data_IF_132381223068
#
_entry.id   IF_132381223068
#
_cell.length_a   1.000
_cell.length_b   1.000
_cell.length_c   1.000
_cell.angle_alpha   90.00
_cell.angle_beta   90.00
_cell.angle_gamma   90.00
#
_symmetry.space_group_name_H-M   'P 1'
#
loop_
_entity.id
_entity.type
_entity.pdbx_description
1 polymer ?
#
# COMPACT_ATOMS: atom_id res chain seq x y z
N UNK A 1 26.39 -0.45 -9.56
CA UNK A 1 26.12 0.58 -10.50
C UNK A 1 25.03 0.70 -9.84
N UNK A 2 24.89 2.56 -9.93
CA UNK A 2 23.50 3.08 -9.58
C UNK A 2 22.03 2.89 -10.26
N UNK A 3 21.13 2.55 -9.94
CA UNK A 3 19.87 2.31 -10.96
C UNK A 3 19.22 3.89 -11.22
N UNK A 4 19.20 4.61 -10.30
CA UNK A 4 18.72 5.71 -10.19
C UNK A 4 19.75 7.10 -10.87
N UNK A 5 19.16 7.79 -11.56
CA UNK A 5 20.16 9.30 -11.65
C UNK A 5 19.76 10.41 -11.14
N UNK A 6 20.47 11.22 -10.49
CA UNK A 6 19.95 12.18 -9.41
C UNK A 6 20.64 13.58 -10.99
N UNK A 7 19.24 14.49 -10.36
CA UNK A 7 19.50 15.82 -11.08
C UNK A 7 19.29 16.90 -10.42
N UNK A 8 19.98 18.30 -10.39
CA UNK A 8 19.19 19.08 -9.70
C UNK A 8 19.67 20.28 -10.73
N UNK A 9 18.19 21.13 -10.69
CA UNK A 9 18.69 22.61 -11.40
C UNK A 9 18.87 23.57 -10.35
N UNK A 10 20.13 24.25 -10.21
CA UNK A 10 20.61 25.05 -9.88
C UNK A 10 20.00 26.55 -9.44
N UNK A 11 19.01 26.88 -10.24
CA UNK A 11 18.54 28.30 -10.68
C UNK A 11 17.51 28.10 -10.05
N UNK A 12 16.64 26.82 -9.85
CA UNK A 12 15.38 26.69 -9.07
C UNK A 12 15.90 26.60 -7.66
N UNK A 13 16.56 25.93 -7.45
CA UNK A 13 17.00 26.22 -5.78
C UNK A 13 17.10 27.04 -4.97
N UNK A 14 15.64 26.66 -3.57
CA UNK A 14 15.98 27.34 -2.60
C UNK A 14 17.00 27.14 -1.69
N UNK A 15 18.25 26.54 -1.71
CA UNK A 15 18.95 26.47 -0.65
C UNK A 15 18.28 25.45 0.06
N UNK A 16 17.41 24.61 0.26
CA UNK A 16 17.01 24.61 2.31
C UNK A 16 17.31 22.75 2.88
N UNK A 17 18.30 22.62 1.62
CA UNK A 17 18.67 21.27 2.40
C UNK A 17 17.76 20.02 2.58
N UNK A 18 16.02 20.37 2.26
CA UNK A 18 15.58 19.74 2.71
C UNK A 18 15.45 18.21 1.79
N UNK A 19 16.09 17.65 0.71
CA UNK A 19 16.65 17.05 -0.36
C UNK A 19 17.74 15.87 0.79
N UNK A 20 18.66 16.84 0.97
CA UNK A 20 19.45 15.98 1.80
C UNK A 20 18.90 15.47 3.23
N UNK A 21 18.66 16.02 3.96
CA UNK A 21 17.93 15.91 5.00
C UNK A 21 16.80 14.87 5.14
N UNK A 22 16.08 14.64 4.09
CA UNK A 22 14.83 13.49 4.03
C UNK A 22 15.40 12.43 3.12
N UNK A 23 16.73 12.68 2.81
CA UNK A 23 17.30 11.31 1.79
C UNK A 23 17.57 9.78 2.61
N UNK A 24 16.54 8.75 2.51
CA UNK A 24 16.37 7.69 3.63
C UNK A 24 17.75 6.77 3.49
N UNK A 25 18.71 7.25 2.37
CA UNK A 25 19.87 6.56 2.05
C UNK A 25 21.18 7.12 1.72
N UNK A 26 21.01 8.39 2.52
CA UNK A 26 21.76 9.23 2.35
C UNK A 26 22.63 9.25 1.39
N UNK A 27 22.35 9.27 0.13
CA UNK A 27 23.02 9.65 -1.26
C UNK A 27 23.22 11.30 -1.69
N UNK A 28 21.96 12.30 -0.80
CA UNK A 28 22.29 13.28 -1.12
C UNK A 28 22.93 14.25 0.16
N UNK A 29 24.16 15.19 -0.03
CA UNK A 29 24.69 15.99 0.88
C UNK A 29 24.92 17.30 0.60
N UNK A 30 24.75 18.34 1.40
CA UNK A 30 24.81 20.05 1.04
C UNK A 30 25.87 20.42 0.96
N UNK A 31 26.78 20.68 -0.37
CA UNK A 31 27.99 21.11 -0.49
C UNK A 31 27.47 22.63 -1.01
N UNK A 32 28.47 23.73 -0.46
CA UNK A 32 28.30 25.12 -0.80
C UNK A 32 26.87 25.34 -1.41
N UNK A 33 26.06 24.91 -0.32
CA UNK A 33 24.39 25.33 -0.56
C UNK A 33 23.77 24.39 -1.29
N UNK A 34 24.17 23.84 -2.09
CA UNK A 34 23.81 23.24 -2.98
C UNK A 34 23.80 21.60 -3.10
N UNK A 35 22.68 20.87 -3.02
CA UNK A 35 22.32 19.01 -2.89
C UNK A 35 23.85 18.13 -3.74
N UNK A 36 24.45 17.90 -3.22
CA UNK A 36 25.52 16.82 -4.30
C UNK A 36 24.95 15.34 -3.81
N UNK A 37 25.30 14.32 -4.91
CA UNK A 37 24.91 12.91 -4.97
C UNK A 37 26.55 12.62 -4.65
N UNK A 38 26.50 11.86 -2.96
CA UNK A 38 27.55 11.90 -2.57
C UNK A 38 27.88 9.90 -2.28
N UNK A 39 26.96 9.35 -2.17
CA UNK A 39 26.35 7.93 -2.53
C UNK A 39 25.45 7.41 -3.43
N UNK A 40 25.75 8.04 -4.37
CA UNK A 40 24.78 7.81 -5.87
C UNK A 40 24.42 6.10 -6.00
N UNK A 41 25.09 5.30 -5.65
CA UNK A 41 24.71 3.52 -5.94
C UNK A 41 23.59 3.27 -4.95
N UNK A 42 23.55 3.98 -3.38
CA UNK A 42 22.56 3.66 -2.84
C UNK A 42 21.47 4.51 -3.05
N UNK A 43 20.61 4.78 -3.83
CA UNK A 43 19.77 5.59 -4.58
C UNK A 43 18.67 4.52 -4.62
N UNK A 44 17.61 4.57 -4.17
CA UNK A 44 16.34 3.28 -4.27
C UNK A 44 14.89 3.92 -5.07
N UNK A 45 15.29 5.13 -5.43
CA UNK A 45 14.58 5.79 -6.24
C UNK A 45 13.08 6.49 -6.15
N UNK A 46 13.39 6.38 -4.80
CA UNK A 46 12.10 6.62 -3.40
C UNK A 46 11.14 8.01 -3.98
N UNK A 47 11.92 9.19 -4.76
CA UNK A 47 11.59 10.38 -4.85
C UNK A 47 11.12 10.99 -3.74
N UNK A 48 11.38 10.79 -2.65
CA UNK A 48 11.19 11.66 -1.73
C UNK A 48 11.96 13.30 -1.34
N UNK A 49 13.36 13.17 -1.97
CA UNK A 49 13.89 14.16 -2.09
C UNK A 49 13.40 15.36 -3.25
N UNK A 50 12.44 14.54 -4.26
CA UNK A 50 11.77 15.74 -5.64
C UNK A 50 10.54 15.95 -4.79
N UNK A 51 10.18 14.53 -3.92
CA UNK A 51 8.12 15.33 -3.66
C UNK A 51 8.56 16.15 -2.31
N UNK A 52 9.91 16.63 -1.71
CA UNK A 52 9.63 17.55 -1.00
C UNK A 52 10.88 18.88 -1.17
N UNK A 53 10.60 18.42 -2.40
CA UNK A 53 11.41 19.90 -2.77
C UNK A 53 10.36 21.11 -3.22
N UNK A 54 10.61 22.03 -2.57
CA UNK A 54 9.35 23.13 -2.74
C UNK A 54 9.33 24.02 -4.09
N UNK A 55 10.43 24.14 -4.91
CA UNK A 55 10.97 24.49 -5.98
C UNK A 55 10.95 23.76 -7.67
N UNK A 56 10.87 22.20 -6.59
CA UNK A 56 10.48 21.05 -7.69
C UNK A 56 12.24 21.09 -8.84
N UNK A 57 13.23 21.62 -7.75
CA UNK A 57 14.37 21.79 -8.44
C UNK A 57 15.47 20.49 -8.46
N UNK A 58 14.48 19.43 -8.22
CA UNK A 58 15.05 17.90 -8.47
C UNK A 58 14.56 16.72 -8.74
N UNK A 59 14.74 16.20 -9.97
CA UNK A 59 14.84 14.97 -10.38
C UNK A 59 15.43 13.58 -10.34
N UNK A 60 14.95 12.84 -10.11
CA UNK A 60 15.40 11.22 -9.69
C UNK A 60 14.74 10.45 -11.46
N UNK A 61 15.35 10.23 -12.21
CA UNK A 61 15.39 8.95 -12.88
C UNK A 61 16.02 7.67 -12.86
N UNK A 62 15.37 6.62 -13.28
CA UNK A 62 15.97 5.24 -13.37
C UNK A 62 16.61 5.51 -14.56
N UNK A 63 18.20 4.83 -14.46
CA UNK A 63 18.96 4.35 -15.20
C UNK A 63 19.02 3.31 -15.72
N UNK A 64 18.74 3.41 -16.78
CA UNK A 64 18.44 1.70 -17.72
C UNK A 64 17.09 1.38 -17.40
N UNK A 65 15.40 1.95 -17.41
CA UNK A 65 14.52 1.34 -17.62
C UNK A 65 14.26 0.49 -18.82
N UNK A 66 14.53 0.75 -19.67
CA UNK A 66 15.01 0.15 -21.47
C UNK A 66 15.53 -1.73 -21.30
N UNK A 67 16.46 -1.56 -20.25
CA UNK A 67 16.84 -2.57 -19.68
C UNK A 67 16.65 -3.94 -19.35
N UNK A 68 15.78 -3.35 -18.21
CA UNK A 68 14.89 -3.74 -16.88
C UNK A 68 13.57 -3.94 -17.83
N UNK A 69 12.84 -3.40 -17.85
CA UNK A 69 11.76 -3.53 -18.84
C UNK A 69 11.55 -4.22 -20.23
N UNK A 70 12.72 -4.46 -20.76
CA UNK A 70 13.34 -5.77 -21.60
C UNK A 70 13.37 -6.73 -20.95
N UNK A 71 14.44 -6.70 -20.11
CA UNK A 71 14.36 -8.40 -19.64
C UNK A 71 13.38 -8.60 -18.70
N UNK A 72 12.26 -7.95 -18.33
CA UNK A 72 11.17 -8.58 -17.70
C UNK A 72 9.86 -8.49 -18.84
N UNK A 73 9.76 -8.08 -19.81
CA UNK A 73 9.01 -8.68 -21.19
C UNK A 73 9.37 -9.73 -21.69
N UNK A 74 11.10 -10.31 -21.43
CA UNK A 74 11.25 -11.52 -22.15
C UNK A 74 11.00 -12.91 -21.32
N UNK A 75 10.72 -12.65 -20.26
CA UNK A 75 10.35 -13.30 -18.47
C UNK A 75 9.19 -14.01 -19.08
N UNK A 76 9.00 -15.63 -18.79
CA UNK A 76 7.60 -16.53 -18.92
C UNK A 76 7.24 -15.79 -17.65
N UNK A 77 5.63 -15.55 -18.14
CA UNK A 77 4.69 -15.43 -16.78
C UNK A 77 4.22 -16.64 -16.55
N UNK A 78 3.89 -16.56 -15.48
CA UNK A 78 2.80 -17.86 -14.48
C UNK A 78 1.35 -17.82 -15.23
N UNK A 79 1.37 -19.44 -15.52
CA UNK A 79 -0.37 -19.07 -16.00
C UNK A 79 -1.15 -18.82 -14.70
N UNK A 80 -2.84 -18.05 -15.72
CA UNK A 80 -3.63 -17.40 -14.58
C UNK A 80 -3.94 -18.63 -14.02
N UNK A 81 -4.54 -17.99 -12.78
CA UNK A 81 -5.66 -19.10 -12.06
C UNK A 81 -7.00 -19.45 -12.94
N UNK A 82 -7.54 -21.00 -12.71
CA UNK A 82 -8.78 -21.22 -13.93
C UNK A 82 -9.62 -20.30 -13.82
N UNK A 83 -10.57 -20.11 -15.22
CA UNK A 83 -11.78 -19.73 -15.36
C UNK A 83 -12.80 -19.60 -14.11
N UNK A 84 -12.85 -21.04 -13.31
CA UNK A 84 -13.79 -21.16 -12.10
C UNK A 84 -12.85 -20.35 -11.30
N UNK A 85 -12.36 -20.29 -11.05
CA UNK A 85 -11.60 -19.76 -9.89
C UNK A 85 -11.78 -18.06 -9.81
N UNK A 86 -11.52 -17.49 -10.91
CA UNK A 86 -11.60 -16.24 -11.67
C UNK A 86 -13.44 -15.98 -10.84
N UNK A 87 -14.28 -16.57 -11.49
CA UNK A 87 -15.51 -16.49 -11.62
C UNK A 87 -15.82 -16.37 -10.37
N UNK A 88 -15.46 -17.46 -9.37
CA UNK A 88 -15.66 -17.59 -7.68
C UNK A 88 -15.57 -16.31 -6.88
N UNK A 89 -13.85 -15.38 -7.79
CA UNK A 89 -13.21 -14.12 -6.87
C UNK A 89 -14.58 -12.90 -7.09
N UNK A 90 -15.23 -13.04 -8.78
CA UNK A 90 -16.00 -12.07 -9.55
C UNK A 90 -17.24 -12.33 -8.85
N UNK A 91 -17.55 -13.26 -8.31
CA UNK A 91 -18.93 -13.59 -7.91
C UNK A 91 -18.87 -12.95 -6.30
N UNK A 92 -17.69 -13.11 -5.30
CA UNK A 92 -17.44 -12.84 -4.19
C UNK A 92 -17.32 -10.92 -4.16
N UNK A 93 -16.97 -11.27 -5.00
CA UNK A 93 -16.98 -9.33 -4.85
C UNK A 93 -18.00 -8.67 -5.66
N UNK A 94 -18.94 -9.44 -6.40
CA UNK A 94 -20.17 -8.89 -6.69
C UNK A 94 -21.21 -9.24 -5.60
N UNK A 95 -21.45 -9.66 -4.81
CA UNK A 95 -22.15 -9.78 -3.43
C UNK A 95 -21.79 -9.11 -2.19
N UNK A 96 -20.30 -8.69 -2.14
CA UNK A 96 -19.97 -8.27 -1.09
C UNK A 96 -20.79 -6.68 -1.72
N UNK A 97 -19.91 -6.46 -2.91
CA UNK A 97 -20.06 -4.65 -2.95
C UNK A 97 -21.47 -4.60 -2.80
N UNK A 98 -22.60 -5.55 -3.83
CA UNK A 98 -24.03 -5.21 -3.51
C UNK A 98 -24.57 -5.24 -2.49
N UNK A 99 -24.39 -6.03 -1.22
CA UNK A 99 -25.20 -6.16 -0.03
C UNK A 99 -24.64 -5.68 1.22
N UNK A 100 -22.98 -4.84 0.80
CA UNK A 100 -22.69 -4.03 1.78
C UNK A 100 -22.92 -2.86 1.15
N UNK A 101 -23.21 -2.15 0.66
CA UNK A 101 -23.02 -1.00 -0.72
C UNK A 101 -21.82 -0.47 -0.99
N UNK A 102 -21.02 -0.95 -1.06
CA UNK A 102 -19.47 -0.55 -1.17
C UNK A 102 -19.39 0.11 -2.80
N UNK A 103 -19.01 0.88 -2.55
CA UNK A 103 -19.00 2.02 -3.90
C UNK A 103 -17.59 1.38 -4.77
N UNK A 104 -16.29 1.12 -3.87
CA UNK A 104 -15.48 0.40 -5.08
C UNK A 104 -14.88 -1.08 -4.51
N UNK A 105 -14.45 -1.44 -5.89
CA UNK A 105 -13.94 -2.51 -5.79
C UNK A 105 -12.71 -2.77 -4.47
N UNK A 106 -13.21 -4.27 -4.27
CA UNK A 106 -12.44 -5.09 -3.39
C UNK A 106 -10.88 -5.28 -4.53
N UNK A 107 -9.86 -4.92 -3.72
CA UNK A 107 -8.32 -5.03 -4.19
C UNK A 107 -8.11 -6.29 -3.72
N UNK A 108 -7.47 -7.25 -4.29
CA UNK A 108 -6.75 -8.43 -4.24
C UNK A 108 -5.35 -8.08 -4.46
N UNK A 109 -4.83 -8.08 -3.62
CA UNK A 109 -2.64 -7.97 -3.02
C UNK A 109 -2.53 -9.42 -2.87
N UNK A 110 -0.84 -9.32 -3.97
CA UNK A 110 -0.35 -10.68 -4.27
C UNK A 110 0.81 -10.14 -4.29
N UNK A 111 1.78 -10.49 -2.86
CA UNK A 111 3.27 -10.76 -2.97
C UNK A 111 3.94 -11.58 -3.35
N UNK A 112 4.66 -10.91 -4.63
CA UNK A 112 5.51 -12.35 -5.56
C UNK A 112 6.66 -12.97 -5.03
N UNK A 113 7.00 -13.94 -4.80
CA UNK A 113 8.33 -14.43 -4.22
C UNK A 113 9.22 -14.33 -4.79
N UNK A 114 10.69 -14.38 -4.55
CA UNK A 114 11.53 -13.91 -5.07
C UNK A 114 12.01 -14.75 -6.46
N UNK A 115 11.35 -16.10 -6.28
CA UNK A 115 11.86 -17.12 -7.22
C UNK A 115 10.49 -18.00 -8.19
N UNK A 116 9.52 -16.98 -7.62
CA UNK A 116 8.43 -17.16 -8.61
C UNK A 116 8.27 -16.32 -9.75
N UNK A 117 7.88 -16.89 -10.98
CA UNK A 117 7.38 -16.05 -11.59
C UNK A 117 6.59 -15.17 -11.93
N UNK A 118 6.64 -14.03 -12.39
CA UNK A 118 5.72 -12.50 -12.43
C UNK A 118 4.36 -13.43 -13.09
N UNK A 119 3.35 -12.58 -12.67
CA UNK A 119 1.82 -12.83 -13.17
C UNK A 119 1.69 -12.35 -14.60
N UNK A 120 0.50 -12.94 -15.40
CA UNK A 120 0.60 -11.71 -16.58
C UNK A 120 -0.76 -10.29 -15.83
N UNK A 121 -0.10 -9.09 -15.46
CA UNK A 121 -0.60 -8.16 -14.65
C UNK A 121 0.82 -6.94 -15.61
N UNK A 122 0.39 -5.93 -15.92
CA UNK A 122 0.54 -4.68 -16.60
C UNK A 122 1.40 -3.81 -15.35
N UNK A 123 3.11 -3.78 -15.94
CA UNK A 123 4.03 -2.91 -15.05
C UNK A 123 3.32 -1.77 -15.53
N UNK A 124 3.56 -0.77 -14.35
CA UNK A 124 3.11 0.69 -14.79
C UNK A 124 4.88 1.47 -15.22
N UNK A 125 4.17 2.33 -16.30
CA UNK A 125 5.28 3.01 -16.97
C UNK A 125 6.06 4.04 -15.81
N UNK A 126 5.03 4.95 -14.87
CA UNK A 126 5.58 5.63 -13.66
C UNK A 126 5.87 4.92 -12.23
N UNK A 127 6.52 4.96 -11.68
CA UNK A 127 6.42 5.01 -10.41
C UNK A 127 5.30 5.41 -9.20
N UNK A 128 5.13 4.75 -8.87
CA UNK A 128 3.82 4.51 -7.90
C UNK A 128 4.35 4.31 -6.11
N UNK A 129 3.46 5.21 -5.50
CA UNK A 129 3.17 4.15 -3.97
C UNK A 129 2.54 3.58 -4.02
N UNK A 130 2.89 2.15 -3.27
CA UNK A 130 1.35 0.96 -3.15
C UNK A 130 0.18 1.57 -2.99
N UNK A 131 0.00 2.72 -1.90
CA UNK A 131 -1.47 3.03 -1.67
C UNK A 131 -1.84 3.63 -3.19
N UNK A 132 -0.97 4.18 -3.91
CA UNK A 132 -1.56 4.85 -5.18
C UNK A 132 -2.04 3.91 -6.20
N UNK A 133 -0.91 2.29 -5.82
CA UNK A 133 -1.56 1.50 -6.85
C UNK A 133 -2.75 0.79 -6.61
N UNK A 134 -3.14 0.77 -5.00
CA UNK A 134 -4.46 0.60 -4.13
C UNK A 134 -5.67 1.44 -4.73
N UNK A 135 -4.99 2.55 -5.16
CA UNK A 135 -6.19 3.37 -5.27
C UNK A 135 -6.38 3.34 -7.12
N UNK A 136 -5.52 2.83 -7.34
CA UNK A 136 -6.35 2.39 -9.26
C UNK A 136 -6.86 1.52 -9.30
N UNK A 137 -6.48 0.53 -8.57
CA UNK A 137 -6.54 -0.83 -8.50
C UNK A 137 -8.22 -0.76 -8.04
N UNK A 138 -8.62 -0.58 -7.01
CA UNK A 138 -10.10 -0.39 -6.45
C UNK A 138 -10.75 0.11 -7.86
N UNK A 139 -10.07 1.15 -8.89
CA UNK A 139 -10.75 1.71 -10.34
C UNK A 139 -10.91 0.92 -11.03
N UNK A 140 -10.12 -0.10 -11.37
CA UNK A 140 -10.36 -0.71 -11.77
C UNK A 140 -8.85 -1.46 -12.93
N UNK A 141 -7.69 -0.97 -12.32
CA UNK A 141 -6.64 -1.15 -12.85
C UNK A 141 -6.00 -2.36 -12.84
N UNK A 142 -5.23 -3.34 -13.14
CA UNK A 142 -4.39 -4.58 -13.15
C UNK A 142 -2.98 -3.92 -12.93
N UNK A 143 -2.23 -4.07 -11.73
CA UNK A 143 -1.33 -3.08 -11.61
C UNK A 143 0.17 -4.18 -11.00
N UNK A 144 1.08 -4.68 -11.78
CA UNK A 144 2.61 -5.08 -10.61
C UNK A 144 3.91 -4.18 -10.96
N UNK A 145 4.08 -4.15 -9.52
CA UNK A 145 5.09 -3.22 -9.17
C UNK A 145 6.25 -4.17 -8.41
N UNK A 146 7.41 -4.56 -9.75
CA UNK A 146 8.41 -4.67 -9.11
C UNK A 146 10.02 -3.34 -8.18
N UNK A 147 10.37 -3.95 -7.52
CA UNK A 147 11.17 -2.65 -6.46
C UNK A 147 11.27 -1.48 -7.34
N UNK A 148 11.92 -0.94 -8.59
CA UNK A 148 11.91 -0.21 -9.39
C UNK A 148 10.89 0.80 -9.89
N UNK A 149 10.06 0.50 -9.88
CA UNK A 149 8.52 0.54 -10.10
C UNK A 149 8.04 1.30 -8.44
N UNK A 150 8.40 1.30 -7.51
CA UNK A 150 7.90 1.99 -6.25
C UNK A 150 8.53 3.14 -5.49
N UNK A 151 7.77 3.89 -5.62
CA UNK A 151 8.38 5.31 -5.22
C UNK A 151 8.28 5.44 -3.50
N UNK A 152 8.20 4.69 -2.96
CA UNK A 152 8.02 4.54 -1.51
C UNK A 152 9.10 3.47 -0.87
N UNK A 153 10.06 4.45 -0.09
CA UNK A 153 10.99 3.08 0.56
C UNK A 153 10.38 2.33 1.59
N UNK A 154 9.65 2.61 2.31
CA UNK A 154 8.97 1.79 3.48
C UNK A 154 8.34 1.07 2.98
N UNK A 155 7.14 0.97 2.17
CA UNK A 155 6.49 -0.12 1.14
C UNK A 155 7.33 -0.96 0.68
N UNK A 156 8.85 -0.56 -0.33
CA UNK A 156 9.57 -1.70 -0.68
C UNK A 156 9.86 -2.62 0.50
N UNK A 157 10.72 -1.99 1.34
CA UNK A 157 11.14 -2.94 2.68
C UNK A 157 10.16 -3.44 3.08
N UNK A 158 9.51 -2.83 3.53
CA UNK A 158 8.39 -3.95 4.39
C UNK A 158 7.58 -4.96 3.64
N UNK A 159 7.38 -5.21 2.74
CA UNK A 159 7.15 -6.17 1.43
C UNK A 159 8.61 -7.11 1.19
N UNK A 160 9.67 -6.40 1.94
CA UNK A 160 10.83 -7.61 1.24
C UNK A 160 11.50 -7.31 0.04
N UNK A 161 11.00 -6.48 -0.44
CA UNK A 161 11.85 -6.19 -1.82
C UNK A 161 12.96 -6.19 -2.32
N UNK A 162 13.18 -4.90 -0.55
CA UNK A 162 14.70 -4.26 -0.49
C UNK A 162 15.36 -4.49 0.16
N UNK A 163 16.47 -4.10 0.80
CA UNK A 163 16.90 -3.56 2.63
C UNK A 163 16.32 -2.35 2.83
N UNK A 164 16.06 -2.58 4.37
CA UNK A 164 15.20 -1.43 5.17
C UNK A 164 16.15 -0.06 4.53
N UNK A 165 16.54 0.73 4.23
CA UNK A 165 16.96 2.17 4.74
C UNK A 165 17.26 2.32 5.47
N UNK A 166 18.84 3.07 6.32
CA UNK A 166 19.11 3.38 7.69
C UNK A 166 18.20 4.38 8.22
N UNK A 167 17.81 5.46 7.55
CA UNK A 167 17.04 6.36 8.32
C UNK A 167 15.98 5.57 8.41
N UNK A 168 15.16 4.72 7.67
CA UNK A 168 14.14 3.65 8.11
C UNK A 168 13.68 2.87 8.85
N UNK A 169 15.49 2.24 9.32
CA UNK A 169 15.57 0.80 10.22
C UNK A 169 15.87 1.51 11.39
N UNK A 170 16.37 3.67 11.60
CA UNK A 170 16.24 3.67 12.71
C UNK A 170 15.49 4.76 13.67
N UNK A 171 14.25 4.60 12.16
CA UNK A 171 13.16 6.13 12.83
C UNK A 171 13.50 7.29 12.55
N UNK A 172 14.95 7.50 12.01
CA UNK A 172 15.76 8.91 12.10
C UNK A 172 14.31 9.60 11.42
N UNK A 173 14.26 9.44 10.55
CA UNK A 173 12.83 10.01 9.08
C UNK A 173 11.72 10.21 9.78
N UNK A 174 11.05 9.94 10.98
CA UNK A 174 9.57 9.75 11.52
C UNK A 174 10.17 11.04 12.07
N UNK A 175 11.27 11.21 13.11
CA UNK A 175 11.80 12.35 14.05
C UNK A 175 11.68 13.31 13.00
N UNK A 176 12.36 13.25 11.88
CA UNK A 176 12.68 14.14 11.16
C UNK A 176 11.55 15.02 10.51
N UNK A 177 10.34 14.22 10.40
CA UNK A 177 8.48 14.51 9.88
C UNK A 177 8.17 14.88 10.90
N UNK A 178 8.44 15.01 12.37
CA UNK A 178 7.69 15.12 13.47
C UNK A 178 6.42 14.24 13.97
N UNK A 179 6.96 12.79 13.38
CA UNK A 179 5.43 11.70 13.63
C UNK A 179 5.69 11.47 14.95
N UNK A 180 7.06 11.11 15.73
CA UNK A 180 7.02 11.03 16.77
C UNK A 180 7.91 11.77 17.77
N UNK A 181 8.06 12.08 18.49
CA UNK A 181 8.51 13.34 19.87
C UNK A 181 10.47 12.68 19.67
N UNK A 182 10.83 11.56 19.79
CA UNK A 182 12.16 11.35 19.49
C UNK A 182 12.80 10.27 19.02
N UNK A 183 14.03 9.59 19.26
CA UNK A 183 14.44 8.58 18.42
C UNK A 183 14.08 7.28 19.60
N UNK A 184 13.76 7.20 20.46
CA UNK A 184 13.11 5.80 21.38
C UNK A 184 11.74 5.61 20.79
N UNK A 185 10.86 6.35 20.77
CA UNK A 185 9.64 6.37 19.95
C UNK A 185 9.18 5.85 18.93
N UNK A 186 10.32 6.31 18.16
CA UNK A 186 10.84 6.09 16.46
C UNK A 186 11.22 4.19 16.40
N UNK A 187 12.33 4.15 17.21
CA UNK A 187 12.57 2.69 17.37
C UNK A 187 11.90 1.52 17.88
N UNK A 188 10.78 2.02 18.92
CA UNK A 188 9.93 1.58 19.33
C UNK A 188 8.60 1.45 18.12
N UNK A 189 8.20 2.02 17.69
CA UNK A 189 7.22 2.18 16.23
C UNK A 189 7.88 1.34 15.42
N UNK A 190 9.15 0.96 14.94
CA UNK A 190 9.91 0.66 14.00
C UNK A 190 9.66 -1.09 14.13
N UNK A 191 10.20 -1.05 15.18
CA UNK A 191 10.08 -2.72 16.34
C UNK A 191 8.96 -3.77 16.22
N UNK A 192 7.88 -2.20 16.18
CA UNK A 192 6.60 -3.00 16.24
C UNK A 192 5.96 -3.59 15.07
N UNK A 193 6.49 -3.01 13.47
CA UNK A 193 6.34 -2.97 12.70
C UNK A 193 6.22 -4.63 11.80
N UNK A 194 5.16 -5.25 11.56
CA UNK A 194 6.33 -6.72 10.82
C UNK A 194 6.42 -6.31 9.19
N UNK A 195 7.73 -6.91 9.14
CA UNK A 195 8.66 -6.68 7.78
C UNK A 195 9.02 -7.96 7.15
N UNK A 196 8.80 -8.03 5.81
CA UNK A 196 9.36 -9.67 5.39
C UNK A 196 10.88 -9.60 5.21
N UNK A 197 11.78 -10.42 5.25
CA UNK A 197 13.05 -10.99 5.10
C UNK A 197 13.68 -9.29 3.51
N UNK A 198 14.51 -8.96 3.65
CA UNK A 198 14.87 -8.36 2.65
C UNK A 198 15.50 -9.28 1.60
N UNK A 199 14.89 -8.77 0.34
CA UNK A 199 14.98 -9.38 -1.24
C UNK A 199 14.59 -11.20 -1.18
N UNK A 200 13.19 -10.81 -0.30
CA UNK A 200 12.31 -12.21 -0.14
C UNK A 200 11.11 -12.05 -1.28
N UNK A 201 11.16 -10.79 -1.79
CA UNK A 201 9.99 -10.57 -2.42
C UNK A 201 10.76 -10.08 -3.87
N UNK A 202 10.11 -9.97 -5.24
CA UNK A 202 10.92 -9.49 -6.24
C UNK A 202 9.33 -9.00 -6.90
N UNK A 203 7.87 -8.78 -6.44
CA UNK A 203 7.34 -7.53 -6.93
C UNK A 203 6.09 -7.91 -5.93
N UNK A 204 5.21 -6.78 -5.84
CA UNK A 204 3.38 -6.36 -5.41
C UNK A 204 2.64 -6.96 -6.97
N UNK A 205 1.66 -7.00 -6.52
CA UNK A 205 0.67 -6.89 -7.60
C UNK A 205 -1.01 -6.59 -6.92
N UNK A 206 -1.43 -5.63 -7.68
CA UNK A 206 -2.89 -5.21 -6.90
C UNK A 206 -3.64 -5.30 -7.77
N UNK A 207 -5.29 -6.17 -7.91
CA UNK A 207 -5.81 -5.68 -9.04
C UNK A 207 -7.25 -5.86 -8.23
N UNK A 208 -8.44 -5.26 -9.01
CA UNK A 208 -9.72 -5.85 -8.59
C UNK A 208 -10.15 -6.88 -8.39
N UNK A 209 -10.53 -7.08 -7.07
CA UNK A 209 -10.60 -8.93 -6.55
C UNK A 209 -11.18 -9.53 -8.17
N UNK A 210 -12.29 -9.04 -9.00
CA UNK A 210 -12.45 -10.10 -10.23
C UNK A 210 -12.00 -10.54 -11.23
N UNK A 211 -10.80 -9.56 -10.83
CA UNK A 211 -9.63 -9.20 -12.67
C UNK A 211 -8.50 -9.94 -11.99
N UNK A 212 -8.06 -11.10 -11.02
CA UNK A 212 -6.39 -11.44 -10.32
C UNK A 212 -6.23 -12.66 -11.01
N UNK A 213 -5.21 -12.49 -11.52
CA UNK A 213 -4.88 -13.53 -12.60
C UNK A 213 -3.96 -14.71 -11.51
N UNK A 214 -3.73 -14.50 -10.01
CA UNK A 214 -3.22 -15.30 -8.90
C UNK A 214 -4.46 -15.52 -7.82
N UNK A 215 -4.19 -16.50 -7.27
CA UNK A 215 -4.62 -16.31 -6.06
C UNK A 215 -3.96 -15.13 -4.90
N UNK A 216 -4.79 -14.35 -4.48
CA UNK A 216 -3.70 -13.04 -3.46
C UNK A 216 -4.27 -13.84 -1.86
N UNK A 217 -3.13 -12.98 -1.58
CA UNK A 217 -2.84 -13.07 -0.13
C UNK A 217 -4.08 -13.01 0.83
N UNK A 218 -4.08 -11.25 0.40
CA UNK A 218 -5.55 -10.78 0.97
C UNK A 218 -6.07 -9.81 0.26
N UNK A 219 -6.96 -9.41 0.28
CA UNK A 219 -8.29 -8.74 -0.14
C UNK A 219 -8.39 -7.08 0.78
N UNK A 220 -8.15 -5.88 0.64
CA UNK A 220 -8.54 -4.73 1.07
C UNK A 220 -9.72 -4.35 0.27
N UNK A 221 -10.65 -3.75 1.22
CA UNK A 221 -11.53 -3.18 0.92
C UNK A 221 -11.78 -1.70 1.73
N UNK A 222 -12.38 -0.39 0.49
CA UNK A 222 -12.12 0.80 0.93
C UNK A 222 -13.66 1.29 0.88
N UNK A 223 -14.13 1.95 2.11
CA UNK A 223 -15.52 2.39 2.68
C UNK A 223 -15.81 3.22 3.72
N UNK A 224 -16.72 3.44 4.08
CA UNK A 224 -16.85 4.35 4.92
C UNK A 224 -16.57 3.44 6.73
N UNK A 225 -16.76 4.37 7.82
CA UNK A 225 -16.45 3.14 8.84
C UNK A 225 -17.94 2.31 9.16
N UNK A 226 -19.29 3.05 8.31
CA UNK A 226 -20.33 1.82 8.48
C UNK A 226 -20.37 0.54 7.59
N UNK A 227 -19.41 0.82 6.44
CA UNK A 227 -19.20 0.11 5.32
C UNK A 227 -18.60 -1.12 5.91
N UNK A 228 -17.29 -0.87 6.63
CA UNK A 228 -16.72 -1.52 7.50
C UNK A 228 -16.94 -2.31 8.54
N UNK A 229 -18.12 -1.72 9.26
CA UNK A 229 -18.73 -2.29 10.43
C UNK A 229 -19.82 -3.64 9.49
N UNK A 230 -20.24 -3.30 9.27
CA UNK A 230 -21.05 -4.07 8.26
C UNK A 230 -19.69 -5.21 7.19
N UNK A 231 -18.98 -5.12 7.20
CA UNK A 231 -17.90 -6.34 6.50
C UNK A 231 -17.39 -6.98 8.02
N UNK A 232 -17.23 -6.84 9.08
CA UNK A 232 -16.76 -6.88 10.30
C UNK A 232 -18.28 -8.24 10.92
N UNK A 233 -19.06 -7.68 10.76
CA UNK A 233 -20.27 -8.04 10.98
C UNK A 233 -20.61 -9.30 10.51
N UNK A 234 -20.31 -9.61 9.00
CA UNK A 234 -20.00 -10.26 8.09
C UNK A 234 -19.18 -11.79 8.18
N UNK A 235 -17.91 -11.32 8.54
CA UNK A 235 -17.09 -12.32 9.32
C UNK A 235 -17.83 -13.06 10.39
N UNK A 236 -18.03 -12.29 11.09
CA UNK A 236 -18.53 -12.54 12.89
C UNK A 236 -20.06 -13.46 12.71
N UNK A 237 -20.83 -13.44 11.38
CA UNK A 237 -22.08 -13.49 11.46
C UNK A 237 -22.81 -15.10 12.16
N UNK A 238 -21.28 -16.26 11.72
CA UNK A 238 -21.73 -17.92 12.07
C UNK A 238 -21.26 -17.84 13.44
N UNK A 239 -20.00 -16.99 13.81
CA UNK A 239 -19.47 -17.72 14.96
C UNK A 239 -19.32 -16.74 16.06
N UNK A 240 -19.75 -14.88 15.79
CA UNK A 240 -19.97 -14.15 16.82
C UNK A 240 -18.56 -13.92 17.26
N UNK A 241 -17.51 -14.30 16.53
CA UNK A 241 -16.01 -13.38 17.09
C UNK A 241 -15.92 -12.15 17.07
N UNK A 242 -15.53 -11.87 18.21
CA UNK A 242 -14.64 -10.31 17.80
C UNK A 242 -13.45 -10.07 17.40
N UNK A 243 -13.21 -9.41 16.31
CA UNK A 243 -12.08 -8.76 15.37
C UNK A 243 -11.17 -7.76 16.97
N UNK A 244 -9.96 -8.10 16.80
CA UNK A 244 -9.07 -7.16 17.32
C UNK A 244 -8.07 -6.50 16.10
N UNK A 245 -8.40 -5.21 16.25
CA UNK A 245 -7.35 -4.43 15.14
C UNK A 245 -6.63 -3.41 16.05
N UNK A 246 -5.70 -3.59 15.30
CA UNK A 246 -4.26 -3.12 15.28
C UNK A 246 -3.74 -1.72 14.25
N UNK A 247 -4.34 -0.29 14.65
CA UNK A 247 -3.92 0.61 13.95
C UNK A 247 -3.41 1.55 14.63
N UNK A 248 -2.26 2.31 14.36
CA UNK A 248 -1.31 2.91 14.64
C UNK A 248 -1.50 4.33 13.79
N UNK A 249 -1.96 4.06 12.09
CA UNK A 249 -1.75 5.12 11.43
C UNK A 249 -0.29 5.29 10.69
N UNK A 250 0.64 4.55 10.98
CA UNK A 250 1.64 4.33 10.37
C UNK A 250 1.86 2.70 9.58
N UNK A 251 2.62 3.56 8.52
CA UNK A 251 2.72 2.47 7.31
C UNK A 251 1.65 1.40 6.93
N UNK A 252 0.70 2.65 7.10
CA UNK A 252 -0.45 1.70 7.13
C UNK A 252 -1.35 0.71 6.03
N UNK A 253 -0.91 1.48 4.82
CA UNK A 253 -1.64 0.32 3.64
C UNK A 253 -0.62 -0.58 3.63
N UNK A 254 0.78 -0.83 4.21
CA UNK A 254 1.42 -2.21 3.09
C UNK A 254 1.56 -2.83 5.04
N UNK A 255 1.08 -2.04 5.79
CA UNK A 255 1.33 -2.87 7.72
C UNK A 255 -0.04 -3.58 7.47
N UNK A 256 -0.69 -2.42 8.25
CA UNK A 256 -1.96 -2.40 8.28
C UNK A 256 -2.97 -3.52 8.00
N UNK A 257 -3.35 -2.21 6.43
CA UNK A 257 -4.15 -3.61 5.20
C UNK A 257 -3.71 -4.35 4.84
N UNK A 258 -2.66 -5.30 4.91
CA UNK A 258 -1.77 -6.07 4.25
C UNK A 258 -1.04 -7.20 4.68
N UNK A 259 0.22 -6.70 5.96
CA UNK A 259 1.00 -7.77 6.40
C UNK A 259 0.21 -8.47 7.64
N UNK A 260 -0.17 -7.44 8.43
CA UNK A 260 -1.36 -7.64 9.68
C UNK A 260 -1.74 -9.01 8.72
N UNK A 261 -2.88 -8.79 8.35
CA UNK A 261 -3.86 -9.94 8.18
C UNK A 261 -3.49 -11.06 7.71
N UNK A 262 -2.11 -10.88 6.82
CA UNK A 262 -1.28 -12.09 6.46
C UNK A 262 -0.77 -13.01 7.37
N UNK A 263 -0.18 -11.61 8.53
CA UNK A 263 0.57 -12.60 9.70
C UNK A 263 -0.26 -13.13 10.35
N UNK A 264 -1.70 -12.48 10.73
CA UNK A 264 -2.29 -13.20 11.75
C UNK A 264 -3.61 -13.82 11.20
N UNK A 265 -3.66 -13.93 10.22
CA UNK A 265 -4.81 -14.75 9.91
C UNK A 265 -6.22 -14.18 9.86
N UNK A 266 -6.52 -13.19 10.40
CA UNK A 266 -7.06 -11.72 10.73
C UNK A 266 -7.48 -10.64 9.92
N UNK A 267 -8.76 -10.19 9.96
CA UNK A 267 -9.10 -9.05 8.93
C UNK A 267 -8.02 -7.70 10.55
N UNK A 268 -7.88 -6.98 10.00
CA UNK A 268 -7.13 -5.46 10.49
C UNK A 268 -8.10 -4.08 9.36
N UNK A 269 -7.69 -2.85 10.16
CA UNK A 269 -8.41 -2.27 9.84
C UNK A 269 -7.33 -1.11 9.93
N UNK A 270 -7.05 -0.48 8.85
CA UNK A 270 -6.61 1.40 8.76
C UNK A 270 -7.11 2.35 8.57
N UNK A 271 -6.77 4.11 9.55
CA UNK A 271 -7.40 4.65 9.28
C UNK A 271 -6.54 5.31 8.23
N UNK A 272 -5.36 5.04 7.14
CA UNK A 272 -4.45 5.62 6.49
C UNK A 272 -3.25 6.52 7.10
N UNK A 273 -1.75 6.25 6.55
CA UNK A 273 -0.76 6.89 7.54
C UNK A 273 -0.56 8.41 6.17
N UNK A 274 0.14 9.19 7.25
CA UNK A 274 0.21 10.63 6.30
C UNK A 274 0.55 10.49 4.79
N UNK A 275 1.47 9.35 4.62
CA UNK A 275 1.92 9.54 3.25
C UNK A 275 0.57 8.98 2.50
N UNK A 276 -0.06 8.04 2.89
CA UNK A 276 -1.42 7.38 1.77
C UNK A 276 -2.03 8.25 2.14
N UNK A 277 -2.97 9.14 2.80
CA UNK A 277 -3.37 10.03 2.84
C UNK A 277 -3.02 11.47 1.94
N UNK A 278 -1.70 12.05 1.90
CA UNK A 278 -1.40 13.15 1.30
C UNK A 278 -1.07 12.80 -0.21
N UNK A 279 -1.64 11.53 -0.48
CA UNK A 279 -0.60 10.96 -1.52
C UNK A 279 -1.72 10.77 -2.61
N UNK A 280 -3.15 10.34 -2.34
CA UNK A 280 -3.96 9.44 -2.88
C UNK A 280 -5.19 10.51 -2.58
N UNK A 281 -6.36 10.00 -3.36
CA UNK A 281 -7.63 10.45 -3.68
C UNK A 281 -8.46 10.37 -2.51
N UNK A 282 -8.26 9.38 -1.60
CA UNK A 282 -9.04 9.26 -0.54
C UNK A 282 -10.04 10.03 0.36
N UNK A 283 -11.17 10.11 0.38
CA UNK A 283 -11.75 10.84 0.90
C UNK A 283 -11.60 10.88 2.35
N UNK A 284 -11.92 11.64 3.25
CA UNK A 284 -11.78 11.88 4.48
C UNK A 284 -12.25 10.91 5.79
N UNK A 285 -13.78 10.67 4.79
CA UNK A 285 -14.74 9.85 5.51
C UNK A 285 -14.67 8.29 5.14
N UNK A 286 -13.24 8.25 4.66
CA UNK A 286 -13.41 6.26 4.15
C UNK A 286 -11.62 5.94 4.78
N UNK A 287 -11.93 4.54 4.82
CA UNK A 287 -11.17 3.94 5.78
C UNK A 287 -10.52 2.60 5.26
N UNK A 288 -9.87 1.67 5.28
CA UNK A 288 -9.89 0.32 4.31
C UNK A 288 -9.91 -0.93 5.62
N UNK A 289 -9.97 -1.75 5.03
CA UNK A 289 -9.93 -2.99 6.00
C UNK A 289 -9.23 -4.30 4.97
N UNK A 290 -7.95 -4.98 5.64
CA UNK A 290 -7.58 -5.74 4.33
C UNK A 290 -8.04 -6.93 4.99
N UNK A 291 -8.25 -8.19 4.75
CA UNK A 291 -8.66 -9.03 4.78
C UNK A 291 -8.33 -11.04 4.53
N UNK A 292 -7.85 -11.50 4.79
CA UNK A 292 -7.26 -12.68 4.53
C UNK A 292 -7.81 -13.58 3.05
N UNK A 293 -8.23 -13.76 2.14
CA UNK A 293 -8.61 -14.14 1.37
C UNK A 293 -9.26 -15.52 1.42
N UNK A 294 -8.86 -15.98 2.33
CA UNK A 294 -9.90 -17.44 3.15
C UNK A 294 -10.92 -17.10 4.21
N UNK A 295 -11.45 -15.71 4.16
CA UNK A 295 -12.56 -15.38 4.95
C UNK A 295 -13.33 -14.82 3.53
N UNK A 296 -13.19 -14.51 2.13
CA UNK A 296 -14.37 -13.67 1.26
C UNK A 296 -15.42 -15.19 1.29
N UNK A 297 -15.23 -16.57 1.23
CA UNK A 297 -16.58 -17.06 1.20
C UNK A 297 -17.79 -16.64 2.64
N UNK A 298 -16.93 -16.53 3.56
CA UNK A 298 -17.80 -16.29 4.81
C UNK A 298 -18.28 -14.87 4.80
N UNK A 299 -17.03 -13.79 4.45
CA UNK A 299 -17.93 -12.52 4.13
C UNK A 299 -19.11 -12.52 3.18
N UNK A 300 -19.01 -13.05 1.80
CA UNK A 300 -20.64 -13.08 1.18
C UNK A 300 -21.31 -13.78 1.51
N UNK A 301 -21.42 -14.94 2.16
CA UNK A 301 -22.21 -15.68 2.63
C UNK A 301 -22.97 -14.61 4.15
N UNK A 302 -22.06 -14.16 5.05
CA UNK A 302 -22.50 -13.51 5.81
C UNK A 302 -23.45 -11.94 5.46
N UNK A 303 -22.76 -11.55 4.52
CA UNK A 303 -23.59 -9.91 3.70
C UNK A 303 -24.60 -10.37 3.25
N UNK A 304 -24.89 -11.53 2.50
CA UNK A 304 -26.17 -11.79 2.20
C UNK A 304 -27.31 -12.18 3.15
N UNK A 305 -26.92 -12.48 4.47
CA UNK A 305 -27.81 -13.25 5.53
C UNK A 305 -28.28 -11.89 6.12
N UNK A 306 -27.03 -10.94 6.68
CA UNK A 306 -27.76 -9.63 7.19
C UNK A 306 -28.00 -8.71 5.93
N UNK A 307 -27.91 -8.54 4.96
CA UNK A 307 -28.72 -8.07 4.07
C UNK A 307 -30.59 -8.51 3.96
N UNK A 308 -30.91 -9.49 4.38
CA UNK A 308 -32.25 -10.13 4.92
C UNK A 308 -32.95 -9.25 5.57
N UNK A 309 -32.50 -9.13 6.94
CA UNK A 309 -33.02 -8.13 7.77
C UNK A 309 -32.74 -6.89 8.91
N UNK A 310 -30.81 -6.96 8.40
CA UNK A 310 -30.18 -6.11 9.31
C UNK A 310 -29.92 -5.22 9.02
N UNK A 311 -29.74 -5.13 7.59
CA UNK A 311 -29.13 -3.78 6.96
C UNK A 311 -30.32 -3.21 5.94
N UNK A 312 -30.32 -1.94 6.49
CA UNK A 312 -31.33 -1.21 6.67
C UNK A 312 -31.84 -1.07 4.89
N UNK A 313 -32.83 -1.07 4.15
CA UNK A 313 -32.73 -0.68 2.71
C UNK A 313 -32.96 1.13 2.67
N UNK A 314 -33.37 1.20 3.83
CA UNK A 314 -33.12 3.16 3.88
C UNK A 314 -32.97 3.55 5.56
N UNK A 315 -32.17 4.32 5.79
CA UNK A 315 -31.69 5.01 7.01
C UNK A 315 -32.36 5.81 7.80
N UNK A 316 -33.53 5.50 8.30
CA UNK A 316 -33.88 6.70 9.36
C UNK A 316 -32.78 6.86 10.59
N UNK A 317 -32.41 8.30 10.49
CA UNK A 317 -31.31 8.65 11.17
C UNK A 317 -32.30 8.74 12.18
N UNK A 318 -32.27 9.02 13.63
CA UNK A 318 -32.66 9.31 14.85
C UNK A 318 -31.96 9.94 15.41
N UNK A 319 -32.31 11.54 15.14
CA UNK A 319 -31.27 12.81 15.67
C UNK A 319 -32.25 12.76 17.38
N UNK A 320 -31.12 12.60 18.48
CA UNK A 320 -31.22 12.93 19.43
C UNK A 320 -31.23 14.56 19.60
N UNK A 321 -32.55 15.34 20.01
CA UNK A 321 -31.97 16.78 20.10
C UNK A 321 -31.31 17.15 21.49
N UNK A 322 -30.17 18.14 21.29
CA UNK A 322 -29.70 18.25 22.83
C UNK A 322 -30.38 18.85 23.93
N UNK A 323 -30.44 17.99 24.85
CA UNK A 323 -31.20 18.59 26.29
C UNK A 323 -30.19 20.14 26.64
N UNK A 324 -30.75 21.08 26.12
CA UNK A 324 -30.24 22.44 26.83
C UNK A 324 -31.13 22.84 28.17
#
# INVERSE_FOLDING_TARGET
MADYKFSHDSERCAHCGLCAAFCPCYVLEMRDGVPVAVNPDACVGCTTCSGNCPTRSIRIEPLGNASFDAALADEERAEPISAEKQAQYAEYQRIIMEKLGLRWQPVAVSLIEKDEPLPQCPIPAENLRFCQAMMAARRGACILQPPFRHSCPDGTSIFGMTGVPEKLATGEIYVLFHKVVNAEAAAKMVAERPVFPPNSRRATMVTPLAKTPRDPEVVVFTGTPEQMMWLSMSMSYYDGHRHDFHASGFNSMCVEAVLIPLRDDQPNITFGCYGCRAATDVGEDMMWMGVPTSRLATIAAGATELAKKTIPDSRNKIYVEPIM
#
